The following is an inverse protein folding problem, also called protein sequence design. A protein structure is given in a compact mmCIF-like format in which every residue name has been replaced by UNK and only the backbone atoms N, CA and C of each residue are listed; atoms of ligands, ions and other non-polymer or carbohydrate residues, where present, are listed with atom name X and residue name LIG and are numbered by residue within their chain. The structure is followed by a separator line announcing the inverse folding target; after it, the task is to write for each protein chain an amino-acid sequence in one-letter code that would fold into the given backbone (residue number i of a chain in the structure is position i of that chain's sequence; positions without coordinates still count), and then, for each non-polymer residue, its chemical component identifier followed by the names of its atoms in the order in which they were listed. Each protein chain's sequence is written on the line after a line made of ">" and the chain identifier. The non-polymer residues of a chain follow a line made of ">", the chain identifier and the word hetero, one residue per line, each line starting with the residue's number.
data_IF_973724426870
#
_entry.id   IF_973724426870
#
_cell.length_a   1.000
_cell.length_b   1.000
_cell.length_c   1.000
_cell.angle_alpha   90.00
_cell.angle_beta   90.00
_cell.angle_gamma   90.00
#
_symmetry.space_group_name_H-M   'P 1'
#
loop_
_entity.id
_entity.type
_entity.pdbx_description
1 polymer ?
#
# COMPACT_ATOMS: atom_id res chain seq x y z
N UNK A 1 24.37 44.59 -1.27
CA UNK A 1 25.29 43.59 -1.02
C UNK A 1 25.17 43.20 0.12
N UNK A 2 25.58 41.95 0.23
CA UNK A 2 25.35 40.52 1.54
C UNK A 2 24.15 40.04 1.83
N UNK A 3 23.59 39.29 1.10
CA UNK A 3 22.25 38.32 1.90
C UNK A 3 22.20 36.77 0.72
N UNK A 4 23.07 36.66 0.27
CA UNK A 4 23.19 34.87 -0.50
C UNK A 4 24.35 34.36 -0.53
N UNK A 5 24.74 33.90 0.58
CA UNK A 5 26.03 33.00 0.88
C UNK A 5 25.47 32.09 2.03
N UNK A 6 24.31 32.36 2.85
CA UNK A 6 24.18 31.60 4.13
C UNK A 6 23.08 30.12 3.13
N UNK A 7 22.83 30.11 1.92
CA UNK A 7 21.85 29.48 1.82
C UNK A 7 22.91 27.89 1.22
N UNK A 8 23.83 28.13 0.99
CA UNK A 8 24.92 27.35 0.31
C UNK A 8 25.80 26.36 1.34
N UNK A 9 25.56 26.75 2.94
CA UNK A 9 26.14 25.63 4.07
C UNK A 9 25.06 24.64 4.51
N UNK A 10 23.95 25.05 4.31
CA UNK A 10 22.82 24.01 4.45
C UNK A 10 22.64 22.79 3.74
N UNK A 11 23.32 23.09 2.50
CA UNK A 11 22.74 21.80 1.48
C UNK A 11 23.78 21.02 1.20
N UNK A 12 25.25 21.82 1.97
CA UNK A 12 26.40 20.16 1.78
C UNK A 12 26.34 19.55 3.02
N UNK A 13 25.51 19.41 4.21
CA UNK A 13 25.18 18.68 4.94
C UNK A 13 24.31 17.25 5.09
N UNK A 14 23.64 17.54 4.05
CA UNK A 14 22.65 16.21 3.94
C UNK A 14 23.16 15.25 2.52
N UNK A 15 24.24 15.66 1.82
CA UNK A 15 25.02 14.99 0.93
C UNK A 15 26.25 14.00 1.30
N UNK A 16 26.41 13.66 2.65
CA UNK A 16 27.61 13.14 3.48
C UNK A 16 26.89 12.19 4.48
N UNK A 17 25.99 11.14 4.02
CA UNK A 17 25.77 10.01 4.59
C UNK A 17 25.48 9.59 3.92
N UNK A 18 25.78 9.55 2.81
CA UNK A 18 26.34 8.06 1.74
C UNK A 18 27.14 7.26 2.15
N UNK A 19 27.29 7.12 3.50
CA UNK A 19 28.48 6.23 3.76
C UNK A 19 27.63 4.91 3.16
N UNK A 20 28.91 4.52 1.78
CA UNK A 20 28.80 3.19 1.45
C UNK A 20 28.65 2.27 2.28
N UNK A 21 27.55 1.73 2.73
CA UNK A 21 27.42 0.34 3.84
C UNK A 21 27.65 -0.71 2.85
N UNK A 22 29.41 -0.59 2.92
CA UNK A 22 30.04 -1.84 2.13
C UNK A 22 28.68 -2.94 3.05
N UNK A 23 28.23 -3.81 2.13
CA UNK A 23 27.66 -4.76 2.80
C UNK A 23 28.34 -5.87 3.44
N UNK A 24 28.78 -5.84 4.63
CA UNK A 24 29.76 -6.48 5.40
C UNK A 24 28.92 -7.98 5.22
N UNK A 25 29.53 -8.77 4.49
CA UNK A 25 28.72 -10.05 4.20
C UNK A 25 29.08 -10.62 5.46
N UNK A 26 27.49 -11.04 6.35
CA UNK A 26 28.00 -11.57 7.44
C UNK A 26 27.94 -13.16 7.08
N UNK A 27 29.59 -12.88 8.18
CA UNK A 27 30.02 -14.61 7.34
C UNK A 27 29.47 -15.45 9.11
N UNK A 28 29.79 -16.67 8.14
CA UNK A 28 28.87 -17.97 9.42
C UNK A 28 30.31 -19.14 9.45
N UNK A 29 30.30 -19.90 9.75
CA UNK A 29 31.33 -21.17 10.41
C UNK A 29 30.34 -22.26 10.02
N UNK A 30 30.64 -23.18 8.83
CA UNK A 30 29.99 -24.61 8.40
C UNK A 30 31.27 -25.11 9.16
N UNK A 31 30.67 -26.53 10.32
CA UNK A 31 31.16 -27.49 9.81
C UNK A 31 30.76 -28.67 9.39
N UNK A 32 31.35 -30.09 10.02
CA UNK A 32 31.57 -31.51 10.16
C UNK A 32 32.20 -32.30 10.32
N UNK A 33 31.88 -34.13 10.10
CA UNK A 33 32.74 -34.45 10.43
C UNK A 33 33.03 -35.42 9.00
N UNK A 34 33.98 -36.10 8.56
CA UNK A 34 34.47 -36.99 7.67
C UNK A 34 34.67 -38.41 8.39
N UNK A 35 34.20 -39.36 7.79
CA UNK A 35 34.38 -40.45 8.20
C UNK A 35 34.50 -41.41 7.10
N UNK A 36 35.16 -42.81 7.00
CA UNK A 36 35.51 -43.79 6.39
C UNK A 36 34.77 -45.03 6.28
N UNK A 37 33.39 -45.53 5.61
CA UNK A 37 33.26 -46.93 5.83
C UNK A 37 34.23 -47.88 6.11
N UNK A 38 34.10 -49.09 6.52
CA UNK A 38 34.81 -49.69 6.61
C UNK A 38 33.97 -51.03 6.07
N UNK A 39 35.06 -52.33 5.48
CA UNK A 39 34.27 -53.44 4.80
C UNK A 39 33.47 -54.26 6.21
N UNK A 40 33.34 -54.07 7.26
CA UNK A 40 32.56 -54.30 8.68
C UNK A 40 31.60 -53.86 9.04
N UNK A 41 31.48 -52.47 7.89
CA UNK A 41 29.94 -51.69 8.46
C UNK A 41 30.93 -50.65 8.92
N UNK A 42 31.57 -50.94 9.91
CA UNK A 42 31.51 -49.64 10.73
C UNK A 42 32.50 -48.32 9.95
N UNK A 43 32.67 -47.05 10.98
CA UNK A 43 33.29 -46.02 10.03
C UNK A 43 34.10 -45.67 10.98
N UNK A 44 35.23 -44.98 10.66
CA UNK A 44 36.48 -44.81 11.20
C UNK A 44 36.43 -43.14 10.72
N UNK A 45 37.11 -42.24 11.97
CA UNK A 45 37.60 -40.57 10.93
C UNK A 45 38.47 -40.76 10.09
N UNK A 46 38.35 -40.06 9.01
CA UNK A 46 39.15 -39.24 8.39
C UNK A 46 40.00 -38.25 8.64
N UNK A 47 41.70 -38.06 8.34
CA UNK A 47 42.70 -37.31 9.23
C UNK A 47 42.41 -36.35 7.84
N UNK A 48 42.87 -35.28 7.56
CA UNK A 48 43.53 -34.22 6.50
C UNK A 48 42.71 -34.70 5.03
N UNK A 49 41.55 -35.54 5.48
CA UNK A 49 40.12 -35.07 4.04
C UNK A 49 40.15 -33.51 4.24
N UNK A 50 40.11 -32.85 2.62
CA UNK A 50 39.89 -31.89 2.14
C UNK A 50 38.21 -32.02 1.75
N UNK A 51 37.71 -30.92 2.35
CA UNK A 51 36.33 -30.19 2.04
C UNK A 51 36.26 -29.13 1.60
N UNK A 52 35.84 -29.10 0.56
CA UNK A 52 35.60 -27.85 -0.60
C UNK A 52 34.08 -27.34 -0.56
N UNK A 53 34.12 -25.32 -0.60
CA UNK A 53 32.38 -24.89 -0.53
C UNK A 53 32.68 -24.15 -1.53
N UNK A 54 32.10 -24.60 -2.99
CA UNK A 54 31.79 -23.88 -4.35
C UNK A 54 30.43 -23.25 -3.95
N UNK A 55 30.43 -21.67 -4.22
CA UNK A 55 28.97 -21.02 -4.50
C UNK A 55 28.73 -21.18 -5.91
N UNK A 56 27.33 -21.69 -5.94
CA UNK A 56 26.92 -22.01 -7.06
C UNK A 56 26.12 -20.99 -7.99
N UNK A 57 26.42 -19.42 -7.57
CA UNK A 57 25.87 -18.89 -8.29
C UNK A 57 27.49 -17.37 -8.91
N UNK A 58 28.51 -17.89 -8.25
CA UNK A 58 29.47 -17.09 -8.57
C UNK A 58 30.56 -17.86 -8.40
N UNK A 59 31.67 -16.80 -9.19
CA UNK A 59 33.43 -18.11 -8.92
C UNK A 59 34.11 -17.48 -7.85
N UNK A 60 33.54 -18.31 -6.81
CA UNK A 60 34.02 -18.05 -5.17
C UNK A 60 33.73 -19.64 -4.44
N UNK A 61 35.26 -19.96 -3.80
CA UNK A 61 35.85 -21.19 -3.19
C UNK A 61 36.17 -20.99 -2.11
N UNK A 62 35.75 -21.68 -0.98
CA UNK A 62 36.48 -21.96 0.74
C UNK A 62 36.74 -23.49 0.57
N UNK A 63 37.82 -23.63 1.89
CA UNK A 63 38.20 -25.02 1.65
C UNK A 63 38.82 -25.17 3.56
N UNK A 64 38.72 -26.59 3.42
CA UNK A 64 39.09 -26.63 5.27
C UNK A 64 39.29 -28.07 4.53
N UNK A 65 40.55 -28.65 6.09
CA UNK A 65 40.77 -29.98 5.94
C UNK A 65 40.28 -30.53 7.47
N UNK A 66 40.09 -31.90 7.82
CA UNK A 66 39.74 -32.84 8.96
C UNK A 66 40.75 -32.65 9.75
N UNK A 67 40.70 -32.83 11.04
CA UNK A 67 41.50 -33.27 12.24
C UNK A 67 41.45 -34.58 12.17
N UNK A 68 42.35 -35.03 13.47
CA UNK A 68 42.55 -36.62 13.23
C UNK A 68 41.26 -37.14 13.78
N UNK A 69 40.59 -36.64 14.65
CA UNK A 69 38.82 -36.80 15.07
C UNK A 69 38.15 -37.14 14.16
N UNK A 70 38.01 -36.82 12.10
CA UNK A 70 37.90 -36.41 11.41
C UNK A 70 37.07 -35.19 11.44
N UNK A 71 37.04 -34.26 12.19
CA UNK A 71 36.17 -33.18 12.14
C UNK A 71 36.84 -32.12 11.69
N UNK A 72 36.31 -31.00 10.73
CA UNK A 72 36.69 -29.85 9.82
C UNK A 72 35.33 -28.82 10.47
N UNK A 73 36.18 -27.47 10.03
CA UNK A 73 35.67 -26.35 10.19
C UNK A 73 36.33 -25.56 9.27
N UNK A 74 35.38 -24.58 8.62
CA UNK A 74 35.25 -23.40 7.78
C UNK A 74 34.52 -22.20 8.08
N UNK A 75 35.59 -21.27 8.69
CA UNK A 75 35.13 -19.88 9.00
C UNK A 75 35.11 -18.68 7.73
N UNK A 76 34.61 -18.29 7.99
CA UNK A 76 34.27 -16.85 7.09
C UNK A 76 33.60 -17.40 5.66
N UNK A 77 32.70 -18.10 5.95
CA UNK A 77 31.59 -18.24 4.81
C UNK A 77 30.65 -17.48 4.67
N UNK A 78 30.21 -16.61 3.79
CA UNK A 78 29.02 -15.72 3.07
C UNK A 78 27.74 -16.66 3.92
N UNK A 79 27.12 -16.29 4.94
CA UNK A 79 25.78 -16.47 5.43
C UNK A 79 24.43 -16.43 4.41
N UNK A 80 24.56 -15.72 3.22
CA UNK A 80 23.76 -15.38 1.99
C UNK A 80 24.57 -16.09 1.00
N UNK A 81 23.72 -17.14 0.08
CA UNK A 81 24.21 -17.84 -0.82
C UNK A 81 23.68 -19.43 -0.84
N UNK A 82 24.22 -20.23 -1.94
CA UNK A 82 24.03 -21.48 -1.93
C UNK A 82 25.31 -21.99 -2.71
N UNK A 83 25.48 -23.38 -1.86
CA UNK A 83 26.76 -24.08 -2.07
C UNK A 83 26.53 -25.67 -2.19
N UNK A 84 27.81 -25.88 -3.43
CA UNK A 84 28.10 -27.23 -3.69
C UNK A 84 29.39 -27.71 -2.77
N UNK A 85 28.96 -28.29 -1.89
CA UNK A 85 30.40 -28.71 -0.68
C UNK A 85 31.07 -30.36 -1.21
N UNK A 86 32.34 -30.30 -1.42
CA UNK A 86 32.66 -31.57 -1.59
C UNK A 86 33.70 -32.33 -0.95
N UNK A 87 33.81 -33.39 -0.71
CA UNK A 87 34.80 -33.65 -0.10
C UNK A 87 35.96 -34.94 -1.01
N UNK A 88 37.15 -35.15 -0.69
CA UNK A 88 37.96 -36.08 -1.03
C UNK A 88 39.45 -36.28 -0.48
N UNK A 89 39.21 -37.53 0.19
CA UNK A 89 40.67 -37.85 0.98
C UNK A 89 41.35 -38.88 0.16
N UNK A 90 42.71 -39.36 0.90
CA UNK A 90 43.50 -40.54 0.35
C UNK A 90 42.89 -42.14 0.88
N UNK A 91 42.84 -42.58 -0.34
CA UNK A 91 41.87 -44.03 -0.29
C UNK A 91 40.55 -44.06 -0.87
N UNK A 92 40.03 -43.01 -0.45
CA UNK A 92 38.69 -42.82 -0.65
C UNK A 92 37.99 -42.43 -1.80
N UNK A 93 36.88 -42.66 -2.06
CA UNK A 93 35.99 -42.39 -3.66
C UNK A 93 35.23 -40.70 -2.80
N UNK A 94 35.37 -39.47 -3.46
CA UNK A 94 35.38 -38.22 -3.63
C UNK A 94 33.06 -38.51 -3.69
N UNK A 95 33.25 -37.08 -2.71
CA UNK A 95 31.96 -37.24 -2.50
C UNK A 95 31.41 -35.47 -2.75
N UNK A 96 30.03 -35.20 -2.78
CA UNK A 96 29.67 -33.91 -2.36
C UNK A 96 27.98 -33.92 -2.48
N UNK A 97 27.38 -32.65 -1.75
CA UNK A 97 26.25 -32.37 -1.30
C UNK A 97 25.64 -31.13 -1.99
N UNK A 98 25.55 -31.40 -3.41
CA UNK A 98 24.70 -29.83 -3.89
C UNK A 98 23.63 -29.19 -2.90
N UNK A 99 23.65 -28.21 -3.44
CA UNK A 99 22.46 -27.17 -3.07
C UNK A 99 22.25 -26.89 -2.13
N UNK A 100 23.11 -26.61 -1.23
CA UNK A 100 23.29 -26.38 0.57
C UNK A 100 23.42 -25.01 0.44
N UNK A 101 22.47 -24.41 1.65
CA UNK A 101 22.40 -23.27 2.59
C UNK A 101 22.97 -23.05 3.85
N UNK A 102 23.73 -22.59 4.27
CA UNK A 102 24.63 -22.66 4.98
C UNK A 102 24.22 -21.79 5.90
N UNK A 103 23.94 -21.76 7.11
CA UNK A 103 23.58 -21.62 9.02
C UNK A 103 24.20 -21.61 9.67
N UNK A 104 23.88 -20.70 10.52
CA UNK A 104 24.42 -20.17 11.63
C UNK A 104 25.12 -21.60 12.82
N UNK A 105 24.88 -22.46 12.37
CA UNK A 105 24.83 -23.96 13.02
C UNK A 105 24.44 -25.67 12.07
N UNK A 106 25.06 -25.30 11.02
CA UNK A 106 25.05 -26.26 9.36
C UNK A 106 26.23 -27.23 10.25
N UNK A 107 25.77 -28.26 10.10
CA UNK A 107 26.61 -29.76 10.48
C UNK A 107 26.91 -30.34 8.38
N UNK A 108 27.79 -30.31 8.30
CA UNK A 108 27.25 -31.19 6.62
C UNK A 108 28.24 -31.98 6.83
N UNK A 109 27.96 -33.31 7.66
CA UNK A 109 28.77 -34.59 7.84
C UNK A 109 29.09 -35.20 6.43
N UNK A 110 30.09 -36.13 6.00
CA UNK A 110 30.30 -36.94 5.12
C UNK A 110 30.71 -38.50 5.50
N UNK A 111 29.99 -39.67 5.06
CA UNK A 111 30.44 -41.05 5.11
C UNK A 111 31.07 -41.71 3.72
N UNK A 112 32.71 -41.04 3.88
CA UNK A 112 33.21 -42.04 2.40
C UNK A 112 33.02 -43.86 2.42
N UNK A 113 33.24 -43.86 1.61
CA UNK A 113 33.71 -45.15 1.14
C UNK A 113 34.95 -45.40 0.26
N UNK A 114 35.53 -46.61 0.61
CA UNK A 114 36.71 -46.40 -0.26
C UNK A 114 36.77 -46.41 -1.70
N UNK A 115 38.37 -45.75 -1.97
CA UNK A 115 38.03 -45.74 -3.35
C UNK A 115 39.66 -45.40 -4.07
N UNK A 116 40.02 -44.52 -5.04
CA UNK A 116 41.54 -43.75 -5.72
C UNK A 116 42.10 -42.66 -5.05
N UNK A 117 41.34 -42.26 -4.19
CA UNK A 117 41.50 -41.01 -3.48
C UNK A 117 41.58 -39.94 -4.61
N UNK A 118 40.21 -39.98 -5.59
CA UNK A 118 40.47 -38.67 -6.37
C UNK A 118 39.54 -37.55 -5.70
N UNK A 119 39.77 -36.13 -6.55
CA UNK A 119 39.01 -35.21 -6.00
C UNK A 119 37.92 -34.59 -7.61
N UNK A 120 37.34 -34.01 -6.87
CA UNK A 120 35.75 -33.47 -7.94
C UNK A 120 35.93 -32.26 -8.17
N UNK A 121 36.63 -31.59 -9.53
CA UNK A 121 36.47 -30.31 -9.33
C UNK A 121 35.37 -29.77 -9.91
N UNK A 122 34.60 -28.22 -9.66
CA UNK A 122 33.42 -28.44 -9.44
C UNK A 122 32.87 -28.37 -10.85
N UNK A 123 33.55 -28.19 -12.26
CA UNK A 123 33.37 -28.09 -13.06
C UNK A 123 32.83 -29.53 -13.73
N UNK A 124 33.36 -30.37 -13.33
CA UNK A 124 33.15 -32.11 -12.92
C UNK A 124 31.96 -32.57 -12.33
N UNK A 125 31.44 -31.80 -11.09
CA UNK A 125 30.54 -31.95 -10.12
C UNK A 125 29.04 -31.06 -10.94
N UNK A 126 29.74 -29.93 -11.84
CA UNK A 126 28.41 -29.27 -12.41
C UNK A 126 28.17 -30.54 -13.45
N UNK A 127 29.03 -31.07 -14.36
CA UNK A 127 28.88 -31.81 -15.45
C UNK A 127 28.31 -33.30 -14.74
N UNK A 128 28.71 -33.79 -13.59
CA UNK A 128 28.01 -34.77 -13.10
C UNK A 128 26.47 -34.38 -12.37
N UNK A 129 26.13 -33.53 -11.82
CA UNK A 129 24.78 -32.81 -11.48
C UNK A 129 24.05 -32.67 -12.82
N UNK A 130 24.63 -32.63 -14.01
CA UNK A 130 23.69 -32.08 -15.35
C UNK A 130 23.63 -33.29 -15.75
N UNK A 131 23.67 -34.52 -16.21
CA UNK A 131 23.71 -35.85 -16.53
C UNK A 131 22.35 -36.28 -16.02
N UNK A 132 21.44 -36.98 -16.80
CA UNK A 132 20.65 -37.52 -16.42
C UNK A 132 21.47 -39.00 -15.38
N UNK A 133 20.68 -39.01 -14.31
CA UNK A 133 21.56 -40.04 -13.73
C UNK A 133 21.27 -41.55 -14.16
N UNK A 134 22.08 -42.05 -14.74
CA UNK A 134 22.12 -43.49 -15.05
C UNK A 134 22.01 -44.28 -13.58
N UNK A 135 21.39 -44.99 -13.49
CA UNK A 135 20.83 -45.45 -12.19
C UNK A 135 22.05 -46.08 -11.16
N UNK A 136 21.92 -45.58 -10.10
CA UNK A 136 22.22 -46.34 -8.98
C UNK A 136 21.61 -47.71 -8.71
N UNK A 137 22.09 -49.09 -8.77
CA UNK A 137 21.34 -50.21 -8.44
C UNK A 137 21.80 -50.42 -6.67
N UNK A 138 20.79 -49.48 -5.82
CA UNK A 138 20.67 -50.14 -4.79
C UNK A 138 19.35 -49.70 -4.52
N UNK A 139 18.69 -51.23 -4.55
CA UNK A 139 17.46 -51.85 -4.24
C UNK A 139 16.68 -51.39 -2.89
N UNK A 140 15.33 -49.98 -2.96
CA UNK A 140 14.99 -49.50 -2.89
C UNK A 140 13.83 -48.56 -3.55
N UNK A 141 12.58 -48.98 -4.35
CA UNK A 141 11.86 -48.54 -4.69
C UNK A 141 11.40 -47.55 -4.19
N UNK A 142 11.97 -46.05 -4.51
CA UNK A 142 10.88 -44.45 -3.66
C UNK A 142 9.39 -45.12 -3.77
N UNK A 143 8.99 -45.26 -2.77
CA UNK A 143 7.52 -45.74 -2.59
C UNK A 143 6.64 -44.67 -3.40
N UNK A 144 5.44 -44.96 -3.63
CA UNK A 144 4.96 -43.88 -4.78
C UNK A 144 4.14 -42.48 -3.88
N UNK A 145 4.58 -42.72 -2.60
CA UNK A 145 4.40 -41.53 -1.52
C UNK A 145 5.57 -40.98 -1.71
N UNK A 146 6.81 -41.32 -1.50
CA UNK A 146 8.22 -40.29 -1.54
C UNK A 146 8.52 -39.87 -2.71
N UNK A 147 8.12 -40.49 -3.84
CA UNK A 147 8.18 -39.80 -5.36
C UNK A 147 6.93 -38.62 -5.30
N UNK A 148 5.99 -38.79 -4.48
CA UNK A 148 5.06 -38.17 -4.77
C UNK A 148 5.61 -36.22 -3.67
N UNK A 149 6.28 -36.97 -2.47
CA UNK A 149 6.34 -36.14 -1.63
C UNK A 149 7.57 -34.94 -2.48
N UNK A 150 8.62 -35.95 -3.36
CA UNK A 150 9.64 -34.94 -3.70
C UNK A 150 8.75 -34.42 -4.98
N UNK A 151 7.81 -34.49 -5.95
CA UNK A 151 7.46 -33.83 -6.96
C UNK A 151 6.67 -32.72 -6.41
N UNK A 152 6.24 -32.58 -4.89
CA UNK A 152 5.34 -31.78 -4.45
C UNK A 152 6.34 -30.62 -3.90
N UNK A 153 7.47 -31.07 -3.18
CA UNK A 153 8.44 -30.40 -2.68
C UNK A 153 9.30 -29.41 -4.06
N UNK A 154 9.33 -29.80 -5.08
CA UNK A 154 9.74 -29.48 -6.55
C UNK A 154 8.78 -28.45 -6.86
N UNK A 155 7.92 -28.94 -7.08
CA UNK A 155 7.07 -27.95 -7.59
C UNK A 155 6.72 -26.49 -6.37
N UNK A 156 7.00 -26.73 -5.28
CA UNK A 156 7.14 -25.59 -4.27
C UNK A 156 8.20 -25.31 -4.20
N UNK A 157 9.41 -25.64 -4.54
CA UNK A 157 10.36 -24.28 -5.11
C UNK A 157 10.37 -23.87 -6.10
N UNK A 158 9.82 -24.56 -7.95
CA UNK A 158 9.77 -23.87 -8.77
C UNK A 158 8.59 -22.81 -8.38
N UNK A 159 7.49 -23.17 -7.94
CA UNK A 159 6.31 -21.64 -7.48
C UNK A 159 7.10 -20.38 -6.46
N UNK A 160 8.35 -20.94 -5.90
CA UNK A 160 8.67 -19.97 -5.07
C UNK A 160 9.75 -18.95 -5.67
N UNK A 161 10.91 -19.61 -6.57
CA UNK A 161 11.60 -19.39 -7.44
C UNK A 161 10.95 -18.21 -8.36
N UNK A 162 9.85 -18.87 -9.18
CA UNK A 162 8.74 -17.76 -9.95
C UNK A 162 8.65 -16.69 -9.61
N UNK A 163 7.53 -16.79 -7.79
CA UNK A 163 7.63 -15.87 -7.59
C UNK A 163 8.32 -14.67 -6.88
N UNK A 164 9.70 -15.73 -6.49
CA UNK A 164 10.62 -14.60 -5.99
C UNK A 164 10.82 -13.63 -7.40
N UNK A 165 11.37 -14.27 -8.59
CA UNK A 165 11.41 -13.36 -9.83
C UNK A 165 10.55 -12.78 -10.04
N UNK A 166 9.44 -12.51 -9.79
CA UNK A 166 8.52 -11.44 -10.36
C UNK A 166 8.47 -10.26 -8.92
N UNK A 167 8.89 -10.71 -7.85
CA UNK A 167 9.38 -9.85 -7.18
C UNK A 167 10.18 -8.71 -7.33
N UNK A 168 11.05 -9.63 -7.59
CA UNK A 168 12.74 -8.82 -8.43
C UNK A 168 12.85 -8.10 -9.57
N UNK A 169 11.41 -8.14 -10.49
CA UNK A 169 10.71 -7.15 -11.66
C UNK A 169 9.99 -6.71 -10.92
N UNK A 170 9.25 -6.35 -10.28
CA UNK A 170 8.19 -5.47 -9.53
C UNK A 170 8.98 -4.23 -8.51
N UNK A 171 10.22 -4.76 -7.97
CA UNK A 171 10.70 -3.81 -7.27
C UNK A 171 11.37 -2.78 -8.08
N UNK A 172 12.15 -3.16 -9.09
CA UNK A 172 12.60 -2.12 -10.46
C UNK A 172 11.81 -1.48 -10.87
N UNK A 173 10.53 -2.34 -11.69
CA UNK A 173 9.79 -1.56 -12.19
C UNK A 173 9.06 -0.48 -11.81
N UNK A 174 8.10 -0.86 -10.41
CA UNK A 174 6.90 0.25 -9.70
C UNK A 174 7.48 1.60 -9.26
N UNK A 175 8.60 1.44 -8.45
CA UNK A 175 9.16 2.59 -8.57
C UNK A 175 9.63 3.38 -9.39
N UNK A 176 9.76 3.14 -10.64
CA UNK A 176 9.95 3.53 -12.17
C UNK A 176 8.51 4.20 -12.60
N UNK A 177 7.75 3.61 -12.74
CA UNK A 177 6.07 4.03 -13.05
C UNK A 177 5.85 4.75 -12.57
N UNK A 178 6.21 4.93 -10.22
CA UNK A 178 5.15 5.71 -9.89
C UNK A 178 6.21 7.14 -9.74
N UNK A 179 7.27 7.42 -10.44
CA UNK A 179 8.11 8.43 -10.44
C UNK A 179 7.59 8.88 -12.01
N UNK A 180 7.41 8.24 -12.88
CA UNK A 180 6.57 8.71 -14.07
C UNK A 180 5.49 9.33 -13.67
N UNK A 181 4.84 9.00 -13.25
CA UNK A 181 3.46 9.47 -13.18
C UNK A 181 3.39 10.52 -12.20
N UNK A 182 3.93 10.73 -11.05
CA UNK A 182 4.13 11.79 -10.34
C UNK A 182 5.10 12.94 -10.90
N UNK A 183 6.11 12.85 -12.01
CA UNK A 183 7.13 13.64 -13.16
C UNK A 183 5.59 14.08 -13.97
N UNK A 184 5.20 13.49 -14.00
CA UNK A 184 3.59 13.68 -15.46
C UNK A 184 2.69 14.83 -14.49
N UNK A 185 2.57 14.09 -13.28
CA UNK A 185 1.32 15.14 -12.73
C UNK A 185 1.98 16.50 -12.24
N UNK A 186 3.05 16.49 -11.61
CA UNK A 186 4.08 17.96 -11.98
C UNK A 186 4.37 18.28 -12.96
N UNK A 187 4.06 17.96 -14.38
CA UNK A 187 4.46 18.45 -15.90
C UNK A 187 2.46 19.11 -16.23
N UNK A 188 1.28 18.81 -15.20
CA UNK A 188 -0.10 18.58 -15.43
C UNK A 188 -0.32 17.99 -16.87
N UNK A 189 0.46 16.98 -17.38
CA UNK A 189 -0.13 16.22 -18.02
C UNK A 189 -0.95 15.20 -17.38
N UNK A 190 -1.91 15.53 -17.04
CA UNK A 190 -2.64 14.64 -16.44
C UNK A 190 -3.22 13.09 -16.87
N UNK A 191 -3.32 12.75 -18.61
CA UNK A 191 -3.74 11.65 -19.31
C UNK A 191 -2.24 10.83 -19.18
N UNK A 192 -1.20 10.99 -19.21
CA UNK A 192 -0.23 10.54 -18.86
C UNK A 192 0.46 10.35 -17.27
N UNK A 193 -0.19 10.64 -17.16
CA UNK A 193 0.29 10.06 -15.21
C UNK A 193 -0.73 9.30 -14.81
N UNK A 194 -2.14 9.64 -15.11
CA UNK A 194 -2.92 8.35 -15.09
C UNK A 194 -2.47 7.34 -15.91
N UNK A 195 -2.51 6.98 -17.03
CA UNK A 195 -1.47 5.98 -17.14
C UNK A 195 -0.75 5.28 -16.80
N UNK A 196 0.04 5.96 -16.41
CA UNK A 196 1.14 5.69 -15.47
C UNK A 196 0.79 4.78 -14.13
N UNK A 197 -0.08 5.47 -13.47
CA UNK A 197 -0.76 4.76 -12.34
C UNK A 197 -1.37 3.30 -12.85
N UNK A 198 -2.50 3.65 -13.89
CA UNK A 198 -2.68 2.37 -14.29
C UNK A 198 -1.76 1.07 -14.56
N UNK A 199 -0.88 1.45 -14.89
CA UNK A 199 0.16 0.66 -15.52
C UNK A 199 1.04 0.25 -14.24
N UNK A 200 1.08 0.52 -12.90
CA UNK A 200 1.67 0.25 -11.74
C UNK A 200 0.14 -0.29 -10.98
N UNK A 201 -1.26 0.08 -10.92
CA UNK A 201 -2.37 -1.09 -10.72
C UNK A 201 -2.41 -2.21 -11.47
N UNK A 202 -1.70 -2.47 -12.73
CA UNK A 202 -1.55 -3.66 -13.41
C UNK A 202 -0.86 -4.34 -13.16
N UNK A 203 0.70 -4.02 -13.22
CA UNK A 203 1.63 -4.62 -12.74
C UNK A 203 1.00 -5.25 -11.22
N UNK A 204 0.62 -4.70 -10.16
CA UNK A 204 0.60 -4.92 -8.99
C UNK A 204 -0.34 -4.24 -8.42
N UNK A 205 -1.76 -4.58 -8.51
CA UNK A 205 -3.12 -4.42 -7.74
C UNK A 205 -3.34 -4.21 -6.61
N UNK A 206 -2.23 -4.39 -5.60
CA UNK A 206 -1.79 -4.80 -3.99
C UNK A 206 -1.10 -3.34 -3.53
N UNK A 207 -0.63 -2.51 -4.13
CA UNK A 207 -0.56 -0.90 -4.54
C UNK A 207 -1.31 -0.24 -4.05
N UNK A 208 -1.67 0.23 -3.10
CA UNK A 208 -2.39 1.11 -2.85
C UNK A 208 -2.04 2.73 -3.33
N UNK A 209 -0.56 2.88 -3.47
CA UNK A 209 -0.24 3.86 -3.83
C UNK A 209 -0.64 4.65 -4.86
N UNK A 210 -1.33 3.71 -5.80
CA UNK A 210 -0.92 4.17 -7.44
C UNK A 210 -2.78 4.32 -7.37
N UNK A 211 -3.49 4.09 -6.58
CA UNK A 211 -5.18 4.64 -6.44
C UNK A 211 -4.91 5.45 -5.76
N UNK A 212 -4.37 5.88 -4.54
CA UNK A 212 -3.78 7.27 -4.10
C UNK A 212 -4.20 8.22 -4.90
N UNK A 213 -2.71 7.84 -5.97
CA UNK A 213 -2.44 8.82 -6.89
C UNK A 213 -3.45 9.47 -7.91
N UNK A 214 -3.87 7.82 -8.78
CA UNK A 214 -4.78 7.91 -9.39
C UNK A 214 -6.10 9.17 -9.01
N UNK A 215 -6.37 8.82 -7.71
CA UNK A 215 -7.77 9.62 -7.10
C UNK A 215 -7.09 11.15 -7.68
N UNK A 216 -5.93 11.63 -7.16
CA UNK A 216 -5.42 12.75 -6.71
C UNK A 216 -4.78 13.82 -8.35
N UNK A 217 -4.71 12.79 -9.35
CA UNK A 217 -4.68 13.38 -10.48
C UNK A 217 -6.21 13.65 -11.17
N UNK A 218 -7.00 12.38 -10.51
CA UNK A 218 -8.49 12.68 -11.38
C UNK A 218 -9.34 14.18 -10.36
N UNK A 219 -8.81 13.80 -9.38
CA UNK A 219 -9.68 15.30 -8.67
C UNK A 219 -8.66 16.55 -9.17
N UNK A 220 -7.36 16.70 -9.55
CA UNK A 220 -7.06 18.17 -10.11
C UNK A 220 -7.20 18.36 -11.93
N UNK A 221 -7.40 17.17 -12.22
CA UNK A 221 -8.05 17.18 -13.93
C UNK A 221 -9.92 17.88 -13.61
N UNK A 222 -10.23 17.10 -13.37
CA UNK A 222 -11.62 17.35 -12.75
C UNK A 222 -11.84 19.08 -12.01
N UNK A 223 -10.92 19.35 -11.30
CA UNK A 223 -10.96 20.55 -10.61
C UNK A 223 -10.63 21.77 -11.99
N UNK A 224 -9.73 21.41 -12.86
CA UNK A 224 -9.58 22.08 -13.68
C UNK A 224 -10.49 22.25 -14.97
N UNK A 225 -10.81 21.17 -15.19
CA UNK A 225 -11.56 21.36 -16.23
C UNK A 225 -13.31 21.71 -15.84
N UNK A 226 -13.45 21.58 -14.37
CA UNK A 226 -14.63 21.86 -14.20
C UNK A 226 -14.47 23.29 -13.79
N UNK A 227 -13.76 24.35 -13.26
CA UNK A 227 -13.20 25.73 -13.47
C UNK A 227 -13.65 26.53 -15.38
N UNK A 228 -12.80 25.40 -15.94
CA UNK A 228 -12.90 26.15 -17.35
C UNK A 228 -14.34 25.77 -17.88
N UNK A 229 -15.17 25.02 -17.64
CA UNK A 229 -16.17 24.93 -17.75
C UNK A 229 -17.49 25.40 -16.94
N UNK A 230 -17.77 26.23 -16.06
CA UNK A 230 -18.34 27.18 -15.53
C UNK A 230 -17.55 28.54 -16.07
N UNK A 231 -16.19 28.78 -16.03
CA UNK A 231 -15.98 30.16 -16.75
C UNK A 231 -16.43 30.16 -18.41
N UNK A 232 -16.67 29.12 -19.03
CA UNK A 232 -17.02 29.09 -20.20
C UNK A 232 -18.61 28.79 -20.66
N UNK A 233 -19.59 28.86 -19.17
CA UNK A 233 -21.01 28.85 -19.21
C UNK A 233 -21.22 27.46 -19.65
N UNK A 234 -20.35 26.55 -20.13
CA UNK A 234 -20.28 25.56 -20.62
C UNK A 234 -21.08 24.28 -19.84
N UNK A 235 -22.12 24.20 -19.94
CA UNK A 235 -22.66 22.67 -18.78
C UNK A 235 -22.27 21.61 -19.37
N UNK A 236 -22.29 21.25 -20.69
CA UNK A 236 -22.11 19.73 -21.23
C UNK A 236 -20.59 19.72 -20.93
N UNK A 237 -19.32 20.80 -20.82
CA UNK A 237 -18.43 20.10 -19.98
C UNK A 237 -18.22 20.39 -18.61
N UNK A 238 -18.92 20.85 -18.00
CA UNK A 238 -19.34 20.91 -16.58
C UNK A 238 -19.76 19.33 -16.22
N UNK A 239 -20.82 18.88 -16.78
CA UNK A 239 -21.03 17.50 -16.20
C UNK A 239 -19.85 16.70 -17.02
N UNK A 240 -19.86 16.50 -17.83
CA UNK A 240 -18.26 15.98 -18.28
C UNK A 240 -16.82 15.38 -17.35
N UNK A 241 -17.00 17.02 -16.56
CA UNK A 241 -15.59 17.10 -15.46
C UNK A 241 -16.05 16.28 -14.03
N UNK A 242 -17.12 15.87 -14.20
CA UNK A 242 -18.04 15.16 -12.83
C UNK A 242 -17.33 13.98 -12.74
N UNK A 243 -17.14 13.13 -13.84
CA UNK A 243 -16.70 12.27 -14.15
C UNK A 243 -15.63 11.94 -13.49
N UNK A 244 -15.07 13.03 -13.32
CA UNK A 244 -13.19 13.21 -12.60
C UNK A 244 -13.58 12.29 -10.96
N UNK A 245 -14.17 13.35 -10.68
CA UNK A 245 -14.76 13.80 -9.24
C UNK A 245 -15.40 11.78 -9.00
N UNK A 246 -16.22 11.18 -9.53
CA UNK A 246 -17.09 10.27 -9.13
C UNK A 246 -15.80 8.79 -9.50
N UNK A 247 -14.53 9.14 -10.27
CA UNK A 247 -13.87 8.28 -10.61
C UNK A 247 -12.67 8.39 -9.68
N UNK A 248 -12.40 9.73 -8.77
CA UNK A 248 -11.79 9.95 -7.86
C UNK A 248 -11.93 9.04 -6.78
N UNK A 249 -13.34 9.50 -6.40
CA UNK A 249 -14.39 8.63 -5.16
C UNK A 249 -13.80 6.70 -5.27
N UNK A 250 -14.25 6.41 -6.52
CA UNK A 250 -13.72 5.13 -6.57
C UNK A 250 -12.11 4.65 -6.37
N UNK A 251 -11.38 5.40 -6.86
CA UNK A 251 -10.01 5.19 -6.45
C UNK A 251 -9.36 5.39 -5.21
N UNK A 252 -10.48 5.99 -4.77
CA UNK A 252 -9.56 6.35 -3.05
C UNK A 252 -10.44 5.63 -2.24
N UNK A 253 -11.69 4.70 -2.62
CA UNK A 253 -12.47 3.32 -1.69
C UNK A 253 -11.19 2.24 -2.01
N UNK A 254 -10.63 2.02 -3.15
CA UNK A 254 -9.62 1.11 -3.64
C UNK A 254 -8.30 1.38 -2.58
N UNK A 255 -8.02 2.35 -2.62
CA UNK A 255 -6.79 3.10 -2.00
C UNK A 255 -6.93 2.52 -0.24
N UNK A 256 -7.76 2.68 -0.52
CA UNK A 256 -8.76 2.22 1.58
C UNK A 256 -8.64 0.76 1.38
N UNK A 257 -9.53 0.19 0.55
CA UNK A 257 -9.52 -1.22 0.83
C UNK A 257 -8.20 -1.74 0.54
N UNK A 258 -7.33 -1.74 -0.51
CA UNK A 258 -6.06 -2.43 -0.41
C UNK A 258 -5.18 -2.10 0.87
N UNK A 259 -4.94 -1.42 1.25
CA UNK A 259 -4.01 -1.01 2.19
C UNK A 259 -4.79 -1.34 3.49
N UNK A 260 -6.23 -1.47 4.20
CA UNK A 260 -6.44 -2.00 4.82
C UNK A 260 -6.38 -3.72 4.63
N UNK A 261 -6.40 -4.20 3.72
CA UNK A 261 -6.49 -5.80 3.65
C UNK A 261 -4.69 -6.09 3.49
N UNK A 262 -3.94 -5.42 3.27
CA UNK A 262 -2.56 -4.92 2.97
C UNK A 262 -2.01 -5.84 5.01
N UNK A 263 -2.27 -3.91 5.30
CA UNK A 263 -2.10 -3.98 7.03
C UNK A 263 -2.95 -5.53 7.62
N UNK A 264 -3.55 -5.72 7.52
CA UNK A 264 -4.46 -6.79 7.49
C UNK A 264 -3.62 -8.23 7.85
N UNK A 265 -3.54 -8.72 6.52
CA UNK A 265 -2.32 -9.90 6.13
C UNK A 265 -0.77 -9.42 7.19
N UNK A 266 -0.68 -8.26 7.22
CA UNK A 266 0.73 -7.79 8.10
C UNK A 266 0.56 -8.06 9.55
N UNK A 267 -0.31 -7.96 10.13
CA UNK A 267 -0.49 -8.20 11.46
C UNK A 267 -0.86 -9.30 11.80
N UNK A 268 -1.09 -10.08 10.53
CA UNK A 268 -1.25 -12.20 11.06
C UNK A 268 -0.12 -12.28 11.11
N UNK A 269 0.80 -11.63 10.54
CA UNK A 269 2.07 -12.27 10.56
C UNK A 269 3.31 -11.36 10.82
N UNK A 270 2.80 -10.77 12.35
CA UNK A 270 3.54 -10.25 12.87
C UNK A 270 3.37 -9.79 13.99
N UNK A 271 3.78 -10.98 15.30
CA UNK A 271 4.02 -10.24 16.83
C UNK A 271 4.20 -8.45 16.90
N UNK A 272 3.03 -7.92 17.15
CA UNK A 272 3.40 -6.16 17.04
C UNK A 272 5.07 -5.82 17.66
N UNK A 273 5.63 -4.84 16.73
CA UNK A 273 6.71 -4.49 17.20
C UNK A 273 6.46 -3.37 17.83
N UNK A 274 6.73 -3.17 19.18
CA UNK A 274 5.97 -1.80 19.89
C UNK A 274 6.85 -0.70 19.63
N UNK A 275 6.88 0.68 19.19
CA UNK A 275 7.21 1.70 19.03
C UNK A 275 8.36 2.12 17.78
N UNK A 276 7.76 1.39 16.72
CA UNK A 276 7.88 2.34 15.53
C UNK A 276 6.50 3.05 15.65
N UNK A 277 6.79 4.62 14.60
CA UNK A 277 5.76 5.42 14.61
C UNK A 277 4.69 5.27 13.50
N UNK A 278 3.73 4.13 14.13
CA UNK A 278 2.45 4.18 13.15
C UNK A 278 2.04 5.19 12.62
N UNK A 279 2.94 6.81 12.11
CA UNK A 279 2.33 7.57 12.02
C UNK A 279 1.05 7.70 10.58
N UNK A 280 0.19 6.91 10.83
CA UNK A 280 -1.09 7.22 10.12
C UNK A 280 -1.43 7.05 9.01
N UNK A 281 -0.44 6.42 8.25
CA UNK A 281 -1.18 5.92 6.88
C UNK A 281 -2.39 5.93 6.58
N UNK A 282 -2.88 4.90 7.43
CA UNK A 282 -4.78 4.77 7.67
C UNK A 282 -5.67 5.95 7.08
N UNK A 283 -5.28 7.36 8.28
CA UNK A 283 -5.67 8.55 8.48
C UNK A 283 -5.16 9.18 7.27
N UNK A 284 -4.02 9.63 6.59
CA UNK A 284 -3.84 10.10 5.30
C UNK A 284 -4.62 9.35 3.76
N UNK A 285 -5.06 7.98 4.44
CA UNK A 285 -5.77 7.36 3.42
C UNK A 285 -7.21 7.70 3.07
N UNK A 286 -7.91 7.90 4.79
CA UNK A 286 -9.07 8.31 5.10
C UNK A 286 -9.25 9.36 4.62
N UNK A 287 -8.58 10.53 4.91
CA UNK A 287 -8.25 11.94 4.43
C UNK A 287 -8.57 12.36 3.17
N UNK A 288 -7.86 11.66 2.17
CA UNK A 288 -7.94 11.24 0.72
C UNK A 288 -9.32 10.69 0.46
N UNK A 289 -9.83 9.88 0.48
CA UNK A 289 -11.04 9.74 0.49
C UNK A 289 -11.74 10.49 0.91
N UNK A 290 -12.03 10.82 2.09
CA UNK A 290 -12.69 12.13 2.60
C UNK A 290 -12.81 13.46 1.23
N UNK A 291 -11.40 13.92 1.01
CA UNK A 291 -11.17 14.75 0.39
C UNK A 291 -12.03 14.60 -1.27
N UNK A 292 -11.85 13.57 -1.49
CA UNK A 292 -12.56 12.94 -2.86
C UNK A 292 -14.21 12.83 -2.79
N UNK A 293 -15.18 12.24 -1.81
CA UNK A 293 -15.95 12.67 -1.55
C UNK A 293 -16.53 14.17 -1.45
N UNK A 294 -16.18 14.91 -0.05
CA UNK A 294 -15.92 16.53 -0.40
C UNK A 294 -16.09 17.00 -1.53
N UNK A 295 -15.43 16.71 -2.33
CA UNK A 295 -15.52 17.87 -3.92
C UNK A 295 -16.98 17.20 -4.72
N UNK A 296 -16.69 15.95 -4.84
CA UNK A 296 -17.65 15.54 -5.61
C UNK A 296 -19.04 16.29 -5.08
N UNK A 297 -19.51 16.06 -3.46
CA UNK A 297 -20.56 16.83 -3.51
C UNK A 297 -20.40 17.94 -3.58
N UNK A 298 -20.00 19.33 -3.17
CA UNK A 298 -20.03 20.50 -3.83
C UNK A 298 -19.67 20.75 -4.92
N UNK A 299 -19.36 19.46 -6.04
CA UNK A 299 -19.67 19.59 -7.21
C UNK A 299 -21.09 18.92 -7.80
N UNK A 300 -21.75 19.11 -7.01
CA UNK A 300 -23.11 17.58 -7.37
C UNK A 300 -22.79 16.98 -7.98
N UNK A 301 -21.77 15.74 -7.81
CA UNK A 301 -21.40 14.55 -8.56
C UNK A 301 -22.19 13.42 -7.89
N UNK A 302 -23.10 12.86 -8.36
CA UNK A 302 -23.62 11.41 -7.52
C UNK A 302 -22.55 10.59 -7.56
N UNK A 303 -22.85 10.72 -6.06
CA UNK A 303 -22.73 9.39 -5.35
C UNK A 303 -23.40 8.57 -4.33
N UNK A 304 -23.36 7.45 -3.81
CA UNK A 304 -24.21 6.75 -3.09
C UNK A 304 -23.77 7.17 -1.67
N UNK A 305 -25.01 7.95 -1.10
CA UNK A 305 -24.70 8.63 -0.03
C UNK A 305 -24.77 7.74 1.58
N UNK A 306 -24.76 6.81 1.48
CA UNK A 306 -24.32 5.41 2.23
C UNK A 306 -22.57 5.52 2.61
N UNK A 307 -22.33 5.45 1.25
CA UNK A 307 -20.90 5.32 0.95
C UNK A 307 -20.10 6.33 1.36
N UNK A 308 -20.45 7.83 0.87
CA UNK A 308 -20.40 9.28 1.60
C UNK A 308 -20.44 9.55 3.10
N UNK A 309 -21.08 9.07 3.58
CA UNK A 309 -21.89 9.26 4.60
C UNK A 309 -20.48 8.33 5.58
N UNK A 310 -20.59 7.21 5.54
CA UNK A 310 -19.59 6.36 6.25
C UNK A 310 -17.86 6.23 6.07
N UNK A 311 -17.87 7.25 4.53
CA UNK A 311 -16.51 7.65 4.86
C UNK A 311 -15.74 8.98 5.21
N UNK A 312 -16.70 9.31 5.45
CA UNK A 312 -16.45 10.73 6.15
C UNK A 312 -16.83 10.71 7.65
N UNK A 313 -17.69 9.98 7.97
CA UNK A 313 -17.32 9.60 9.55
C UNK A 313 -16.84 8.56 9.99
N UNK A 314 -15.67 7.64 8.87
CA UNK A 314 -14.61 7.14 9.61
C UNK A 314 -13.31 8.39 9.77
N UNK A 315 -13.54 8.89 8.67
CA UNK A 315 -11.80 9.92 8.90
C UNK A 315 -12.32 11.26 10.16
N UNK A 316 -14.13 11.40 10.14
CA UNK A 316 -14.24 12.20 11.89
C UNK A 316 -13.62 11.45 13.08
N UNK A 317 -14.05 9.91 13.07
CA UNK A 317 -13.52 9.41 14.06
C UNK A 317 -12.19 9.36 14.43
N UNK A 318 -11.32 9.14 12.99
CA UNK A 318 -9.75 8.88 13.09
C UNK A 318 -8.93 10.28 13.57
N UNK A 319 -9.76 10.93 12.79
CA UNK A 319 -9.10 12.76 12.89
C UNK A 319 -9.16 12.99 14.23
N UNK A 320 -7.87 13.91 14.82
CA UNK A 320 -7.75 14.63 16.23
C UNK A 320 -7.43 15.90 16.06
N UNK A 321 -7.19 16.92 14.93
CA UNK A 321 -7.32 18.51 14.72
C UNK A 321 -8.93 18.62 15.09
N UNK A 322 -9.44 19.22 15.49
CA UNK A 322 -10.85 19.99 15.83
C UNK A 322 -11.17 20.80 14.66
N UNK A 323 -10.67 21.22 14.22
CA UNK A 323 -11.07 22.50 12.94
C UNK A 323 -10.64 21.47 11.63
N UNK A 324 -10.19 20.47 11.38
CA UNK A 324 -9.99 19.68 10.38
C UNK A 324 -11.87 18.68 10.76
N UNK A 325 -12.27 17.89 12.07
CA UNK A 325 -13.22 17.30 12.13
C UNK A 325 -14.33 17.79 12.22
N UNK A 326 -14.45 19.42 12.16
CA UNK A 326 -15.50 20.19 12.17
C UNK A 326 -16.05 20.57 10.95
N UNK A 327 -14.84 20.86 10.09
CA UNK A 327 -14.94 20.86 8.69
C UNK A 327 -15.54 19.27 7.97
N UNK A 328 -14.89 18.37 8.18
CA UNK A 328 -15.67 17.06 7.88
C UNK A 328 -17.12 16.97 8.59
N UNK A 329 -17.34 17.07 9.87
CA UNK A 329 -18.93 17.22 10.01
C UNK A 329 -19.76 17.77 9.32
N UNK A 330 -19.30 18.82 9.19
CA UNK A 330 -20.27 20.05 7.49
C UNK A 330 -20.45 18.86 6.66
N UNK A 331 -19.53 18.47 6.08
CA UNK A 331 -19.49 17.47 4.93
C UNK A 331 -20.42 16.59 5.09
N UNK A 332 -20.30 15.98 6.69
CA UNK A 332 -21.27 14.88 6.54
C UNK A 332 -22.89 15.55 6.24
N UNK A 333 -23.12 16.71 6.99
CA UNK A 333 -24.12 17.32 6.59
C UNK A 333 -24.38 17.31 5.27
N UNK A 334 -23.69 17.96 4.28
CA UNK A 334 -23.77 17.84 2.85
C UNK A 334 -23.86 16.82 2.25
N UNK A 335 -23.43 16.05 2.56
CA UNK A 335 -23.36 14.40 2.08
C UNK A 335 -24.94 13.66 2.67
N UNK A 336 -25.27 14.17 3.48
CA UNK A 336 -26.73 13.65 4.08
C UNK A 336 -28.04 14.63 3.62
N UNK A 337 -27.50 15.81 3.07
CA UNK A 337 -28.43 16.34 2.44
C UNK A 337 -28.69 15.90 0.94
N UNK A 338 -27.62 16.22 0.18
CA UNK A 338 -27.54 15.67 -0.59
C UNK A 338 -28.30 13.99 -1.48
N UNK A 339 -28.10 13.28 -0.07
CA UNK A 339 -29.02 11.59 -0.16
C UNK A 339 -30.50 12.31 0.24
N UNK A 340 -31.16 13.27 0.52
CA UNK A 340 -32.35 13.62 0.56
C UNK A 340 -32.28 13.59 2.27
N UNK A 341 -31.52 12.78 2.71
CA UNK A 341 -31.71 12.78 4.75
C UNK A 341 -31.70 14.08 5.43
N UNK A 342 -32.99 15.21 4.94
CA UNK A 342 -32.86 16.60 5.08
C UNK A 342 -32.61 16.26 6.73
N UNK A 343 -33.86 15.74 7.71
CA UNK A 343 -33.44 15.72 8.90
C UNK A 343 -32.19 15.32 9.89
N UNK A 344 -31.75 14.27 8.98
CA UNK A 344 -30.16 13.69 9.69
C UNK A 344 -29.33 14.82 9.12
N UNK A 345 -29.41 15.65 8.38
CA UNK A 345 -28.06 16.57 7.68
C UNK A 345 -28.60 18.01 8.50
N UNK A 346 -29.96 18.53 9.29
CA UNK A 346 -30.10 19.42 10.27
C UNK A 346 -29.88 19.36 11.48
N UNK A 347 -29.64 17.97 11.86
CA UNK A 347 -29.63 17.73 13.31
C UNK A 347 -28.10 17.63 13.55
N UNK A 348 -26.87 17.24 12.41
CA UNK A 348 -25.74 17.19 12.21
C UNK A 348 -25.29 18.73 12.11
N UNK A 349 -25.65 20.12 11.01
CA UNK A 349 -25.82 21.26 11.15
C UNK A 349 -25.80 21.50 12.70
N UNK A 350 -26.80 21.44 13.45
CA UNK A 350 -27.57 21.62 14.63
C UNK A 350 -26.08 21.53 15.66
N UNK A 351 -25.80 20.45 15.28
CA UNK A 351 -24.30 19.96 16.11
C UNK A 351 -23.44 20.36 16.41
N UNK A 352 -22.82 21.13 15.22
CA UNK A 352 -21.78 22.09 14.66
C UNK A 352 -22.24 23.48 15.61
N UNK A 353 -23.02 24.00 15.35
CA UNK A 353 -23.51 25.37 15.90
C UNK A 353 -23.87 25.00 17.26
N UNK A 354 -24.25 24.13 18.65
CA UNK A 354 -23.86 24.06 19.52
C UNK A 354 -22.38 24.17 20.21
N UNK A 355 -21.79 23.68 19.11
CA UNK A 355 -20.17 23.78 19.89
C UNK A 355 -19.65 25.04 19.37
N UNK A 356 -19.78 25.96 18.08
CA UNK A 356 -19.35 26.77 17.19
C UNK A 356 -20.53 27.25 16.38
N UNK A 357 -20.87 28.31 17.47
CA UNK A 357 -22.60 29.38 16.57
C UNK A 357 -22.13 29.98 15.71
N UNK A 358 -20.86 30.54 15.20
CA UNK A 358 -20.49 31.34 14.23
C UNK A 358 -19.64 30.51 13.05
N UNK A 359 -20.15 29.45 13.20
CA UNK A 359 -19.57 28.41 11.94
C UNK A 359 -20.05 28.55 10.95
N UNK A 360 -19.54 29.44 10.29
CA UNK A 360 -20.10 29.68 8.76
C UNK A 360 -21.08 28.54 7.47
N UNK A 361 -20.02 27.84 7.80
CA UNK A 361 -20.36 26.26 6.62
C UNK A 361 -21.60 25.60 7.28
N UNK A 362 -21.85 25.53 8.68
CA UNK A 362 -23.16 25.04 9.72
C UNK A 362 -23.95 25.87 9.78
N UNK A 363 -23.96 27.34 9.61
CA UNK A 363 -25.31 28.11 9.70
C UNK A 363 -25.75 28.07 7.71
N UNK A 364 -24.69 28.19 6.95
CA UNK A 364 -24.92 27.89 5.53
C UNK A 364 -25.70 26.77 5.40
N UNK A 365 -24.95 25.42 6.13
CA UNK A 365 -25.73 24.62 5.29
C UNK A 365 -26.80 23.88 6.02
N UNK A 366 -27.60 24.64 7.28
CA UNK A 366 -28.45 24.34 8.08
C UNK A 366 -29.64 25.50 7.46
N UNK A 367 -29.36 26.38 6.55
CA UNK A 367 -29.98 27.08 6.12
C UNK A 367 -30.93 26.66 4.81
N UNK A 368 -29.93 25.95 4.06
CA UNK A 368 -30.26 25.12 2.95
C UNK A 368 -30.78 23.97 2.91
N UNK A 369 -30.66 23.16 4.78
CA UNK A 369 -31.26 22.18 4.55
C UNK A 369 -32.97 22.22 5.01
N UNK A 370 -32.76 23.22 6.37
CA UNK A 370 -34.14 23.72 6.69
C UNK A 370 -35.34 24.14 5.53
N UNK A 371 -34.45 24.99 4.52
CA UNK A 371 -35.29 25.70 3.31
C UNK A 371 -35.63 24.34 2.28
N UNK A 372 -34.94 23.19 2.34
CA UNK A 372 -35.79 22.10 1.69
C UNK A 372 -36.40 21.15 2.22
N UNK A 373 -36.84 21.34 3.49
CA UNK A 373 -38.03 20.91 4.00
C UNK A 373 -39.10 20.21 3.23
N UNK A 374 -39.69 18.87 3.76
CA UNK A 374 -40.18 18.54 2.72
C UNK A 374 -41.74 19.29 2.87
N UNK A 375 -41.93 19.40 4.49
CA UNK A 375 -43.44 19.99 4.63
C UNK A 375 -43.70 21.49 4.60
N UNK A 376 -42.46 22.13 4.42
CA UNK A 376 -41.72 23.47 4.59
C UNK A 376 -42.10 24.19 5.72
N UNK A 377 -42.59 23.52 6.50
CA UNK A 377 -42.73 24.43 7.94
C UNK A 377 -41.48 24.89 8.95
N UNK A 378 -40.15 24.36 8.35
CA UNK A 378 -38.42 24.86 8.41
C UNK A 378 -38.59 26.06 7.47
N UNK A 379 -39.04 26.36 6.11
CA UNK A 379 -38.81 27.15 5.41
C UNK A 379 -38.26 28.55 6.06
N UNK A 380 -39.17 28.57 7.11
CA UNK A 380 -38.86 30.24 7.68
C UNK A 380 -37.92 30.44 8.59
N UNK A 381 -37.13 29.24 9.28
CA UNK A 381 -35.76 29.51 10.02
C UNK A 381 -34.73 28.99 8.99
N UNK A 382 -34.83 28.11 7.93
CA UNK A 382 -33.74 28.35 6.61
C UNK A 382 -33.14 29.96 6.32
N UNK A 383 -34.78 30.18 5.78
CA UNK A 383 -34.29 31.67 5.20
C UNK A 383 -33.52 32.60 6.65
N UNK A 384 -33.85 32.51 7.50
CA UNK A 384 -33.44 33.41 8.65
C UNK A 384 -31.60 32.84 8.82
N UNK A 385 -31.25 31.53 8.66
CA UNK A 385 -29.86 30.89 8.60
C UNK A 385 -29.36 31.63 7.59
N UNK A 386 -30.16 31.52 6.44
CA UNK A 386 -29.43 31.93 5.39
C UNK A 386 -29.52 33.32 5.18
N UNK A 387 -29.78 33.93 5.74
CA UNK A 387 -29.39 35.78 6.32
C UNK A 387 -29.01 36.07 7.09
N UNK A 388 -28.78 35.13 8.14
CA UNK A 388 -27.47 35.44 9.16
C UNK A 388 -25.92 35.27 8.22
N UNK A 389 -26.37 34.05 7.58
CA UNK A 389 -24.95 34.00 6.62
C UNK A 389 -24.64 34.88 6.00
N UNK A 390 -25.49 35.11 4.87
CA UNK A 390 -25.41 36.97 4.50
C UNK A 390 -25.16 37.83 4.79
N UNK A 391 -25.26 38.14 6.28
CA UNK A 391 -24.62 39.35 7.05
C UNK A 391 -23.31 38.98 7.29
N UNK A 392 -22.95 37.41 8.10
CA UNK A 392 -21.69 37.33 8.72
C UNK A 392 -20.54 37.15 7.36
N UNK A 393 -20.91 36.59 6.55
CA UNK A 393 -20.19 35.97 5.11
C UNK A 393 -19.24 37.15 5.03
N UNK A 394 -18.03 37.07 5.03
CA UNK A 394 -17.23 37.50 3.79
C UNK A 394 -17.27 38.06 2.74
N UNK A 395 -16.59 38.98 2.54
CA UNK A 395 -17.60 39.73 0.51
C UNK A 395 -16.44 39.03 -0.04
N UNK A 396 -15.38 37.95 -0.08
CA UNK A 396 -15.26 37.39 -0.75
C UNK A 396 -15.34 35.64 -0.67
N UNK A 397 -16.52 35.52 0.11
CA UNK A 397 -17.21 34.16 0.39
C UNK A 397 -18.17 34.29 -1.42
N UNK A 398 -17.74 32.68 -2.12
CA UNK A 398 -18.66 32.88 -3.68
C UNK A 398 -20.23 32.76 -3.07
N UNK A 399 -20.57 32.39 -1.60
CA UNK A 399 -21.71 31.22 -1.75
C UNK A 399 -22.39 33.02 -1.07
N UNK A 400 -21.91 33.44 -0.36
CA UNK A 400 -22.47 35.40 -0.02
C UNK A 400 -23.67 35.64 -0.83
N UNK A 401 -23.53 35.94 -1.71
CA UNK A 401 -24.68 36.57 -2.77
C UNK A 401 -25.80 35.57 -3.07
N UNK A 402 -24.89 33.95 -3.60
CA UNK A 402 -26.06 32.79 -3.39
C UNK A 402 -26.97 32.85 -2.55
N UNK A 403 -26.61 33.20 -1.51
CA UNK A 403 -27.22 33.18 -0.02
C UNK A 403 -28.45 34.04 0.25
N UNK A 404 -27.89 35.53 -0.01
CA UNK A 404 -28.74 36.64 -0.34
C UNK A 404 -29.94 36.57 -1.40
N UNK A 405 -30.01 36.01 -2.35
CA UNK A 405 -30.83 35.71 -3.91
C UNK A 405 -31.68 35.04 -3.36
N UNK A 406 -31.39 33.66 -2.66
CA UNK A 406 -32.19 32.61 -1.92
C UNK A 406 -32.78 33.12 -1.16
N UNK A 407 -32.66 34.05 0.09
CA UNK A 407 -33.54 34.80 0.76
C UNK A 407 -33.93 35.49 0.22
N UNK A 408 -33.94 36.06 -0.85
CA UNK A 408 -35.05 37.26 -1.32
C UNK A 408 -36.10 36.42 -1.98
N UNK A 409 -35.50 35.17 -2.81
CA UNK A 409 -36.95 34.01 -3.14
C UNK A 409 -37.59 33.12 -2.07
N UNK A 410 -36.72 33.27 -1.23
CA UNK A 410 -37.66 33.09 0.17
C UNK A 410 -38.61 33.78 0.65
N UNK A 411 -37.95 34.71 1.02
CA UNK A 411 -39.10 35.98 1.20
C UNK A 411 -40.30 35.85 0.41
N UNK A 412 -40.06 36.15 -1.05
CA UNK A 412 -41.17 35.78 -1.48
C UNK A 412 -42.68 34.61 -1.87
N UNK A 413 -41.42 33.36 -1.59
CA UNK A 413 -42.49 32.37 -1.37
C UNK A 413 -43.00 32.55 -0.32
N UNK A 414 -42.78 32.57 1.06
CA UNK A 414 -43.19 32.70 2.06
C UNK A 414 -44.72 33.92 2.14
N UNK A 415 -44.36 35.09 1.42
CA UNK A 415 -45.34 35.86 1.55
C UNK A 415 -46.43 35.29 0.34
N UNK A 416 -46.55 34.42 -0.47
CA UNK A 416 -47.48 33.58 -1.28
C UNK A 416 -48.03 32.54 -1.01
N UNK A 417 -47.92 32.30 0.34
CA UNK A 417 -49.03 31.22 0.90
C UNK A 417 -49.68 31.64 2.40
N UNK A 418 -51.02 31.75 1.68
CA UNK A 418 -52.34 32.04 2.54
C UNK A 418 -52.58 30.88 3.55
N UNK A 419 -52.90 31.66 4.75
CA UNK A 419 -53.28 30.96 5.48
C UNK A 419 -54.58 29.59 5.24
N UNK A 420 -54.19 28.25 5.13
CA UNK A 420 -55.69 27.66 4.65
C UNK A 420 -56.18 27.87 6.19
N UNK A 421 -57.21 28.63 6.40
CA UNK A 421 -58.44 28.63 6.56
C UNK A 421 -59.13 27.16 7.21
N UNK A 422 -58.78 26.21 7.24
CA UNK A 422 -59.44 25.33 7.93
C UNK A 422 -60.63 25.13 8.81
N UNK A 423 -61.33 25.97 8.27
CA UNK A 423 -62.96 26.91 8.25
C UNK A 423 -63.81 25.52 7.94
N UNK A 424 -63.83 24.43 8.82
CA UNK A 424 -64.96 23.15 9.05
C UNK A 424 -66.50 23.96 9.06
N UNK A 425 -67.14 24.26 8.49
CA UNK A 425 -68.50 24.78 8.63
C UNK A 425 -68.96 23.19 8.93
N UNK A 426 -69.05 22.89 10.25
CA UNK A 426 -70.22 22.08 10.82
C UNK A 426 -71.54 22.92 10.37
N UNK A 427 -72.32 22.38 9.55
CA UNK A 427 -73.72 22.00 9.25
C UNK A 427 -74.48 20.70 9.62
N UNK A 428 -75.19 21.31 10.98
CA UNK A 428 -76.26 20.62 11.40
C UNK A 428 -77.52 20.77 10.40
N UNK A 429 -77.88 19.78 9.32
CA UNK A 429 -79.11 19.89 8.91
C UNK A 429 -80.01 18.54 9.04
#
# INVERSE_FOLDING_TARGET
>A
MRFKNFYRLAVAACLLAASVVTASAQVVTASGKVTLKQADGTTVPVKDAVVKFYRTDIKQEFNAKSDKGGRYVNAGIPLVGTFTIAVSAPGARPDFIPNVKISARSENDFVLVPGDGSALTHDQIKQAMAAPRAGNTGGGEMSAEDKKKLAEQQAEIARITEQNKKVEELNVKLPEILKSGNDAFTAKNYDAALGFYDQGIAADPEQAVFYRNKATVLRARGVERYNAAVKAKDTAAKEAAKEDFKAATEANEKAVSTYREFTSKRQVNAAATPGQPQQNDDLSNMEQRYESYRIALQTGTAVETETATKAIQEYINAETDPAKKTKAQASLGDALFQGGKIDESIAAYRQILTQNPDNLDAIYGLGLALASDPTGEKTAEGRDMLEQFAQKAPANDPRKQIAAEAVADLKEALKAKPAEKTGTKRRKG
#
